data_IF_721227357895
#
_entry.id   IF_721227357895
#
_cell.length_a   1.000
_cell.length_b   1.000
_cell.length_c   1.000
_cell.angle_alpha   90.00
_cell.angle_beta   90.00
_cell.angle_gamma   90.00
#
_symmetry.space_group_name_H-M   'P 1'
#
loop_
_entity.id
_entity.type
_entity.pdbx_description
1 polymer ?
#
# COMPACT_ATOMS: atom_id res chain seq x y z
N UNK A 1 -2.79 -3.62 15.50
CA UNK A 1 -1.09 -3.78 14.96
C UNK A 1 -0.73 -2.50 15.45
N UNK A 2 0.71 -2.49 16.44
CA UNK A 2 1.58 -1.07 16.60
C UNK A 2 2.64 -1.31 15.58
N UNK A 3 3.32 0.08 14.72
CA UNK A 3 4.21 0.18 13.81
C UNK A 3 4.08 -0.21 12.76
N UNK A 4 2.83 -0.93 11.94
CA UNK A 4 3.21 -1.36 10.90
C UNK A 4 3.85 -0.78 9.84
N UNK A 5 4.76 -1.31 9.20
CA UNK A 5 5.51 -0.85 7.36
C UNK A 5 4.15 -0.84 6.46
N UNK A 6 4.41 1.02 5.69
CA UNK A 6 3.75 1.05 4.63
C UNK A 6 4.82 1.76 3.44
N UNK A 7 5.00 0.77 2.91
CA UNK A 7 5.61 1.58 1.40
C UNK A 7 4.69 2.20 0.69
N UNK A 8 5.14 3.45 0.37
CA UNK A 8 4.49 3.90 -0.73
C UNK A 8 5.58 4.93 -2.24
N UNK A 9 5.44 5.31 -2.87
CA UNK A 9 6.31 5.74 -4.25
C UNK A 9 6.57 7.14 -3.49
N UNK A 10 7.57 7.19 -3.64
CA UNK A 10 7.92 8.77 -3.33
C UNK A 10 7.22 9.87 -3.98
N UNK A 11 6.75 10.67 -3.29
CA UNK A 11 6.50 11.85 -3.86
C UNK A 11 7.38 12.61 -4.62
N UNK A 12 6.95 12.88 -6.08
CA UNK A 12 7.72 13.59 -6.85
C UNK A 12 7.12 14.80 -7.79
N UNK A 13 7.04 15.57 -6.75
CA UNK A 13 6.87 17.38 -8.10
C UNK A 13 7.58 17.27 -9.29
N UNK A 14 8.78 16.50 -9.14
CA UNK A 14 9.43 16.28 -10.39
C UNK A 14 8.54 15.27 -11.20
N UNK A 15 7.54 14.79 -11.15
CA UNK A 15 7.03 13.86 -12.01
C UNK A 15 5.97 14.45 -12.93
N UNK A 16 5.53 15.55 -12.70
CA UNK A 16 4.48 16.62 -13.24
C UNK A 16 5.27 17.14 -14.54
N UNK A 17 6.48 17.43 -13.64
CA UNK A 17 7.84 18.80 -14.28
C UNK A 17 8.05 17.79 -15.47
N UNK A 18 7.87 16.48 -15.76
CA UNK A 18 7.94 15.70 -16.25
C UNK A 18 7.06 16.05 -18.34
N UNK A 19 5.63 17.03 -17.41
CA UNK A 19 5.06 17.59 -18.47
C UNK A 19 4.83 18.80 -19.06
N UNK A 20 5.92 19.67 -18.49
CA UNK A 20 5.46 21.14 -18.52
C UNK A 20 6.77 21.66 -18.85
N UNK A 21 6.86 22.20 -19.46
CA UNK A 21 8.06 23.21 -20.16
C UNK A 21 8.87 24.59 -19.10
N UNK A 22 7.47 24.72 -18.40
CA UNK A 22 7.66 25.82 -17.61
C UNK A 22 7.36 25.83 -15.91
N UNK A 23 7.63 26.99 -15.26
CA UNK A 23 7.39 26.67 -13.55
C UNK A 23 5.88 27.50 -13.80
N UNK A 24 5.42 28.14 -14.84
CA UNK A 24 3.96 28.72 -14.72
C UNK A 24 3.36 27.17 -15.44
N UNK A 25 3.74 26.76 -16.54
CA UNK A 25 3.17 25.96 -16.65
C UNK A 25 2.72 24.46 -15.75
N UNK A 26 3.92 24.47 -15.13
CA UNK A 26 3.85 23.69 -13.79
C UNK A 26 3.20 23.82 -12.57
N UNK A 27 2.82 25.20 -12.27
CA UNK A 27 1.99 26.36 -11.07
C UNK A 27 0.53 25.72 -11.65
N UNK A 28 0.31 25.50 -12.91
CA UNK A 28 -0.86 25.49 -13.70
C UNK A 28 -1.49 24.00 -13.38
N UNK A 29 -0.77 23.21 -13.41
CA UNK A 29 -0.51 21.79 -13.92
C UNK A 29 -0.93 21.08 -12.23
N UNK A 30 -0.44 21.93 -11.45
CA UNK A 30 -0.31 21.12 -9.77
C UNK A 30 -2.42 21.97 -9.28
N UNK A 31 -2.29 22.60 -9.67
CA UNK A 31 -3.54 23.10 -9.52
C UNK A 31 -5.01 22.47 -10.14
N UNK A 32 -4.61 21.98 -11.42
CA UNK A 32 -5.57 21.33 -12.69
C UNK A 32 -5.32 20.14 -11.40
N UNK A 33 -4.63 19.14 -10.90
CA UNK A 33 -4.49 18.07 -10.13
C UNK A 33 -4.94 18.15 -8.94
N UNK A 34 -4.64 19.14 -8.20
CA UNK A 34 -5.38 19.49 -6.77
C UNK A 34 -7.01 19.70 -6.95
N UNK A 35 -7.13 20.49 -7.88
CA UNK A 35 -8.78 20.53 -8.00
C UNK A 35 -9.45 19.35 -8.63
N UNK A 36 -8.79 18.31 -9.47
CA UNK A 36 -9.63 16.81 -9.61
C UNK A 36 -9.26 15.64 -8.46
N UNK A 37 -8.85 16.31 -7.51
CA UNK A 37 -8.59 15.04 -6.42
C UNK A 37 -9.95 14.94 -5.63
N UNK A 38 -10.40 13.72 -5.84
CA UNK A 38 -11.75 13.53 -4.84
C UNK A 38 -12.04 14.27 -3.41
N UNK A 39 -12.96 14.40 -3.09
CA UNK A 39 -13.13 14.92 -1.65
C UNK A 39 -12.41 13.83 -0.60
N UNK A 40 -12.11 14.06 0.00
CA UNK A 40 -11.73 13.14 1.28
C UNK A 40 -12.27 12.49 2.13
N UNK A 41 -12.28 11.46 2.60
CA UNK A 41 -13.25 11.12 3.27
C UNK A 41 -13.17 11.68 4.94
N UNK A 42 -14.63 11.33 5.68
CA UNK A 42 -14.27 11.43 6.52
C UNK A 42 -13.20 11.59 7.39
N UNK A 43 -12.51 12.34 8.31
CA UNK A 43 -11.40 12.01 9.27
C UNK A 43 -11.21 13.15 10.22
N UNK A 44 -10.46 12.25 11.32
CA UNK A 44 -10.07 13.65 12.57
C UNK A 44 -9.25 14.43 12.31
N UNK A 45 -9.24 15.64 12.72
CA UNK A 45 -8.65 16.79 12.56
C UNK A 45 -7.51 16.84 12.60
N UNK A 46 -6.18 16.92 11.88
CA UNK A 46 -4.56 16.79 11.69
C UNK A 46 -4.57 15.54 11.59
N UNK A 47 -5.19 14.68 10.86
CA UNK A 47 -4.88 13.43 10.65
C UNK A 47 -3.75 13.33 9.52
N UNK A 48 -2.54 12.81 9.61
CA UNK A 48 -1.59 12.72 8.18
C UNK A 48 -2.26 12.53 6.63
N UNK A 49 -1.75 13.06 5.99
CA UNK A 49 -2.27 12.82 4.74
C UNK A 49 -2.18 11.36 4.15
N UNK A 50 -0.59 11.08 4.45
CA UNK A 50 -0.15 9.59 4.16
C UNK A 50 -1.40 8.58 4.73
N UNK A 51 -2.07 8.37 5.66
CA UNK A 51 -2.91 8.05 6.41
C UNK A 51 -4.25 7.92 5.78
N UNK A 52 -4.69 8.95 5.04
CA UNK A 52 -6.07 9.46 4.37
C UNK A 52 -5.82 9.18 3.04
N UNK A 53 -4.67 9.19 2.52
CA UNK A 53 -4.86 9.07 0.72
C UNK A 53 -5.49 7.81 0.35
N UNK A 54 -5.03 6.56 0.98
CA UNK A 54 -5.61 5.48 0.42
C UNK A 54 -7.32 5.29 0.75
N UNK A 55 -7.70 6.28 1.64
CA UNK A 55 -9.19 6.21 1.17
C UNK A 55 -9.81 7.00 0.63
N UNK A 56 -8.94 8.03 -0.08
CA UNK A 56 -9.46 9.35 -1.12
C UNK A 56 -9.95 9.13 -2.50
N UNK A 57 -9.36 7.51 -3.20
CA UNK A 57 -9.45 7.39 -4.78
C UNK A 57 -9.93 5.92 -4.36
N UNK A 58 -10.54 5.59 -5.88
CA UNK A 58 -11.42 4.31 -6.52
C UNK A 58 -10.77 4.06 -7.38
N UNK A 59 -9.16 2.58 -7.16
CA UNK A 59 -8.43 2.13 -8.36
C UNK A 59 -9.49 1.20 -8.80
N UNK A 60 -9.50 1.18 -10.27
CA UNK A 60 -10.34 0.38 -11.32
C UNK A 60 -10.13 -1.20 -11.45
N UNK A 61 -8.68 -1.74 -10.41
CA UNK A 61 -8.12 -2.68 -10.24
C UNK A 61 -9.12 -3.23 -9.02
N UNK A 62 -9.01 -4.82 -8.71
CA UNK A 62 -9.25 -5.05 -7.12
C UNK A 62 -7.93 -5.39 -6.13
N UNK A 63 -8.26 -5.37 -5.14
CA UNK A 63 -6.95 -5.64 -4.21
C UNK A 63 -7.59 -7.19 -3.37
N UNK A 64 -7.01 -7.31 -2.51
CA UNK A 64 -7.71 -8.44 -1.80
C UNK A 64 -8.73 -8.51 -0.57
N UNK A 65 -8.64 -7.14 -0.05
CA UNK A 65 -9.94 -7.14 0.73
C UNK A 65 -10.88 -6.15 0.51
N UNK A 66 -10.90 -5.63 -1.58
CA UNK A 66 -11.66 -5.00 -1.72
C UNK A 66 -11.88 -4.87 -3.36
N UNK A 67 -13.25 -4.51 -3.94
CA UNK A 67 -13.75 -4.88 -4.96
C UNK A 67 -13.05 -3.60 -6.04
N UNK A 68 -12.81 -3.76 -7.20
CA UNK A 68 -12.70 -2.47 -8.17
C UNK A 68 -13.50 -2.09 -8.35
N UNK A 69 -13.36 -0.33 -8.44
CA UNK A 69 -14.28 0.68 -8.24
C UNK A 69 -15.07 0.94 -6.84
N UNK A 70 -14.11 0.74 -5.71
CA UNK A 70 -14.71 0.99 -4.41
C UNK A 70 -13.26 1.65 -4.08
N UNK A 71 -13.75 2.87 -2.80
CA UNK A 71 -13.02 3.17 -1.95
C UNK A 71 -11.23 2.44 -1.86
N UNK A 72 -10.37 3.02 -2.24
CA UNK A 72 -9.52 1.97 -1.67
C UNK A 72 -8.76 1.92 -0.40
N UNK A 73 -8.00 0.84 0.60
CA UNK A 73 -7.98 0.82 2.05
C UNK A 73 -6.44 0.59 2.08
N UNK A 74 -6.02 1.00 3.06
CA UNK A 74 -4.50 1.04 4.13
C UNK A 74 -4.69 -0.51 4.28
N UNK A 75 -3.03 -0.57 3.76
CA UNK A 75 -2.23 -2.28 4.05
C UNK A 75 -1.22 -1.60 4.20
N UNK A 76 -0.61 -2.23 5.50
CA UNK A 76 0.88 -2.12 6.00
C UNK A 76 1.09 -3.99 6.61
N UNK A 77 2.38 -3.72 6.60
CA UNK A 77 2.93 -5.09 7.33
C UNK A 77 3.71 -5.38 8.64
N UNK A 78 3.66 -6.07 9.85
CA UNK A 78 4.43 -5.90 10.69
C UNK A 78 5.77 -6.12 10.62
N UNK A 79 6.58 -6.05 9.27
CA UNK A 79 7.69 -6.08 9.30
C UNK A 79 7.98 -5.16 7.84
N UNK A 80 9.31 -4.40 7.65
CA UNK A 80 9.67 -4.07 6.80
C UNK A 80 10.11 -4.44 5.76
N UNK A 81 10.60 -5.75 5.76
CA UNK A 81 10.77 -6.73 4.83
C UNK A 81 9.50 -7.25 4.12
N UNK A 82 8.37 -7.22 5.06
CA UNK A 82 6.96 -7.91 4.37
C UNK A 82 6.52 -6.84 3.75
N UNK A 83 6.64 -6.13 3.93
CA UNK A 83 6.14 -4.56 3.24
C UNK A 83 6.82 -3.98 1.99
N UNK A 84 8.03 -4.67 1.67
CA UNK A 84 9.12 -4.58 0.64
C UNK A 84 8.61 -5.99 -0.30
N UNK A 85 8.48 -7.29 0.17
CA UNK A 85 7.59 -8.65 -0.45
C UNK A 85 6.54 -7.99 -0.80
N UNK A 86 5.81 -7.36 0.08
CA UNK A 86 4.30 -6.61 -1.45
C UNK A 86 4.64 -6.00 -2.18
N UNK A 87 5.39 -5.11 -1.69
CA UNK A 87 5.70 -4.23 -3.03
C UNK A 87 6.64 -4.68 -4.06
N UNK A 88 7.57 -5.68 -4.10
CA UNK A 88 8.33 -6.23 -5.11
C UNK A 88 7.32 -6.82 -5.92
N UNK A 89 6.02 -7.76 -5.53
CA UNK A 89 5.17 -8.80 -5.95
C UNK A 89 4.34 -7.74 -7.24
N UNK A 90 3.98 -6.53 -6.65
CA UNK A 90 3.30 -5.87 -7.76
C UNK A 90 3.93 -4.86 -8.31
N UNK A 91 5.37 -4.69 -8.60
CA UNK A 91 5.78 -3.94 -9.44
C UNK A 91 6.68 -5.23 -11.04
N UNK A 92 6.55 -6.55 -10.07
CA UNK A 92 7.00 -7.62 -11.09
C UNK A 92 6.06 -7.85 -11.97
N UNK A 93 4.43 -7.97 -11.36
CA UNK A 93 3.21 -8.28 -11.84
C UNK A 93 2.77 -7.08 -12.74
N UNK A 94 3.47 -5.70 -12.37
CA UNK A 94 3.32 -4.54 -13.33
C UNK A 94 4.03 -4.72 -14.96
N UNK A 95 5.55 -4.99 -14.57
CA UNK A 95 5.77 -5.49 -15.43
C UNK A 95 5.68 -6.72 -16.34
N UNK A 96 5.17 -7.64 -16.11
CA UNK A 96 4.41 -8.76 -16.56
C UNK A 96 3.49 -8.51 -17.11
N UNK A 97 2.43 -7.69 -16.60
CA UNK A 97 0.89 -7.55 -17.10
C UNK A 97 1.14 -6.52 -18.26
N UNK A 98 2.66 -5.87 -18.53
CA UNK A 98 3.04 -4.63 -19.52
C UNK A 98 3.29 -5.19 -20.45
N UNK A 99 2.87 -5.54 -22.18
CA UNK A 99 3.42 -5.63 -23.20
C UNK A 99 4.73 -4.84 -23.57
N UNK A 100 4.55 -3.61 -23.37
CA UNK A 100 6.15 -2.59 -23.23
C UNK A 100 7.27 -2.92 -22.37
N UNK A 101 6.85 -3.73 -21.31
CA UNK A 101 8.01 -3.68 -20.07
C UNK A 101 8.38 -5.56 -19.99
N UNK A 102 7.65 -6.62 -20.73
CA UNK A 102 7.62 -7.80 -20.42
C UNK A 102 9.35 -8.32 -20.55
N UNK A 103 9.85 -7.82 -21.96
CA UNK A 103 10.85 -8.44 -22.15
C UNK A 103 12.09 -8.08 -21.47
N UNK A 104 12.44 -7.04 -21.64
CA UNK A 104 13.77 -6.16 -21.46
C UNK A 104 13.31 -4.56 -21.07
N UNK A 105 11.88 -4.86 -19.93
CA UNK A 105 11.63 -3.81 -18.92
C UNK A 105 12.48 -3.68 -17.73
N UNK A 106 13.41 -2.63 -17.20
CA UNK A 106 13.37 -2.35 -16.35
C UNK A 106 12.39 -1.31 -15.60
N UNK A 107 12.06 -1.13 -14.41
CA UNK A 107 11.63 -0.17 -13.43
C UNK A 107 12.34 0.18 -12.29
N UNK A 108 12.52 1.73 -12.35
CA UNK A 108 13.42 1.96 -11.27
C UNK A 108 11.89 3.15 -11.04
N UNK A 109 12.26 2.71 -9.25
CA UNK A 109 11.03 3.98 -8.25
C UNK A 109 11.88 4.20 -6.97
N UNK A 110 11.40 5.52 -6.85
CA UNK A 110 11.70 5.76 -5.57
C UNK A 110 10.60 5.36 -4.28
N UNK A 111 11.13 4.73 -2.79
CA UNK A 111 9.84 4.47 -2.31
C UNK A 111 10.13 5.28 -0.96
N UNK A 112 9.49 5.54 -0.33
CA UNK A 112 9.29 5.96 1.42
C UNK A 112 8.25 4.71 1.51
N UNK A 113 8.66 4.37 2.99
CA UNK A 113 8.72 3.52 3.86
C UNK A 113 8.20 4.21 5.39
N UNK A 114 7.10 3.70 5.91
CA UNK A 114 7.06 4.74 7.11
C UNK A 114 5.66 3.70 8.04
N UNK A 115 5.87 3.82 9.27
CA UNK A 115 5.26 3.44 10.30
C UNK A 115 3.81 4.06 10.52
N UNK A 116 3.06 3.44 10.56
CA UNK A 116 1.43 3.74 12.05
C UNK A 116 0.90 2.42 12.11
N UNK A 117 0.37 3.05 13.18
CA UNK A 117 0.28 1.96 14.23
C UNK A 117 -1.71 1.70 13.50
N UNK A 118 -2.56 0.64 13.53
CA UNK A 118 -3.47 0.29 13.20
C UNK A 118 -4.60 -0.30 14.51
N UNK A 119 -5.61 0.26 14.81
CA UNK A 119 -6.11 0.37 16.40
C UNK A 119 -7.54 -0.20 15.90
N UNK A 120 -8.49 -0.83 17.03
CA UNK A 120 -9.88 -0.49 16.77
C UNK A 120 -9.97 -1.96 16.77
N UNK A 121 -11.84 -2.48 16.74
CA UNK A 121 -11.73 -3.73 16.58
C UNK A 121 -11.35 -4.56 15.04
N UNK A 122 -11.16 -5.55 15.57
CA UNK A 122 -9.84 -6.49 14.90
C UNK A 122 -10.59 -7.69 13.87
N UNK A 123 -10.61 -8.59 13.08
CA UNK A 123 -10.44 -9.86 12.95
C UNK A 123 -9.17 -10.24 12.74
N UNK A 124 -8.87 -11.50 13.19
CA UNK A 124 -7.24 -12.26 13.64
C UNK A 124 -7.37 -13.06 12.34
N UNK A 125 -7.48 -13.06 11.19
CA UNK A 125 -7.33 -14.37 10.57
C UNK A 125 -6.24 -15.16 10.38
N UNK A 126 -5.32 -14.73 10.78
CA UNK A 126 -3.99 -15.83 11.56
C UNK A 126 -4.57 -16.52 12.84
N UNK A 127 -5.78 -16.77 13.70
CA UNK A 127 -6.03 -17.32 15.09
C UNK A 127 -7.24 -18.11 14.83
N UNK A 128 -7.57 -19.46 15.72
CA UNK A 128 -8.53 -19.94 15.06
C UNK A 128 -9.85 -19.38 15.74
N UNK A 129 -10.85 -19.43 14.93
CA UNK A 129 -11.42 -21.00 13.93
C UNK A 129 -10.69 -19.91 12.42
N UNK A 130 -10.50 -19.02 12.08
CA UNK A 130 -10.01 -18.23 11.05
C UNK A 130 -8.93 -18.83 10.34
N UNK A 131 -7.38 -19.38 11.24
CA UNK A 131 -6.67 -19.82 10.59
C UNK A 131 -6.73 -21.29 9.52
N UNK A 132 -8.30 -21.81 9.78
CA UNK A 132 -8.40 -23.15 8.94
C UNK A 132 -8.62 -23.08 7.73
N UNK A 133 -9.75 -21.62 7.46
CA UNK A 133 -9.88 -21.33 6.21
C UNK A 133 -8.63 -20.42 5.26
N UNK A 134 -7.73 -20.48 5.66
CA UNK A 134 -6.51 -19.52 5.09
C UNK A 134 -6.08 -19.98 3.76
N UNK A 135 -6.50 -21.30 2.95
CA UNK A 135 -7.03 -21.18 1.86
C UNK A 135 -7.60 -19.99 0.52
N UNK A 136 -8.25 -19.55 1.63
CA UNK A 136 -9.41 -18.23 0.83
C UNK A 136 -9.01 -17.09 0.85
N UNK A 137 -8.01 -16.53 1.77
CA UNK A 137 -7.66 -15.60 2.13
C UNK A 137 -6.08 -15.52 1.41
N UNK A 138 -5.48 -16.68 1.15
CA UNK A 138 -4.27 -16.62 0.83
C UNK A 138 -4.66 -17.30 -0.66
N UNK A 139 -5.44 -16.96 -1.31
CA UNK A 139 -5.91 -17.79 -3.04
C UNK A 139 -5.54 -16.42 -3.96
N UNK A 140 -4.58 -16.79 -4.99
CA UNK A 140 -3.91 -15.62 -5.76
C UNK A 140 -4.35 -14.83 -6.75
N UNK A 141 -5.43 -14.99 -7.12
CA UNK A 141 -6.45 -14.33 -8.15
C UNK A 141 -7.93 -14.24 -7.41
N UNK A 142 -8.31 -15.42 -6.97
CA UNK A 142 -9.70 -15.23 -6.21
C UNK A 142 -9.83 -14.56 -4.94
N UNK A 143 -10.43 -13.20 -5.12
CA UNK A 143 -10.74 -12.50 -3.69
C UNK A 143 -12.47 -12.69 -3.51
N UNK A 144 -13.24 -13.32 -4.12
CA UNK A 144 -14.40 -13.45 -3.65
C UNK A 144 -14.17 -13.39 -1.91
N UNK A 145 -13.76 -14.42 -1.82
CA UNK A 145 -14.34 -14.82 -0.04
C UNK A 145 -13.85 -13.27 1.46
N UNK A 146 -12.55 -12.82 0.32
CA UNK A 146 -11.91 -12.05 1.18
C UNK A 146 -12.65 -10.58 1.35
N UNK A 147 -13.75 -10.14 -0.27
CA UNK A 147 -14.50 -9.08 -0.26
C UNK A 147 -15.51 -9.09 0.75
N UNK A 148 -16.03 -10.63 0.61
CA UNK A 148 -17.22 -10.94 1.45
C UNK A 148 -17.29 -10.70 2.95
N UNK A 149 -16.01 -10.87 3.26
CA UNK A 149 -15.53 -10.89 4.63
C UNK A 149 -15.28 -9.42 4.80
N UNK A 150 -14.58 -8.38 3.43
CA UNK A 150 -14.65 -7.37 4.16
C UNK A 150 -15.84 -6.27 4.37
N UNK A 151 -16.95 -6.58 3.56
CA UNK A 151 -18.11 -5.91 4.07
C UNK A 151 -18.75 -6.72 4.43
N UNK A 152 -19.24 -7.96 4.94
CA UNK A 152 -19.43 -7.82 6.33
C UNK A 152 -18.55 -7.03 7.57
N UNK A 153 -17.31 -7.59 7.77
CA UNK A 153 -16.44 -6.91 8.51
C UNK A 153 -16.68 -5.37 9.11
N UNK A 154 -16.72 -4.67 7.60
CA UNK A 154 -17.43 -3.41 7.62
C UNK A 154 -18.96 -3.15 8.37
N UNK A 155 -20.10 -3.65 7.58
CA UNK A 155 -21.49 -3.50 8.51
C UNK A 155 -21.63 -4.50 9.64
N UNK A 156 -20.79 -4.91 10.24
CA UNK A 156 -20.34 -5.54 11.61
C UNK A 156 -19.88 -4.03 12.74
N UNK A 157 -19.07 -3.12 11.82
CA UNK A 157 -18.06 -2.16 12.37
C UNK A 157 -16.71 -2.39 12.67
N UNK A 158 -16.14 -3.30 12.18
CA UNK A 158 -14.81 -3.80 12.03
C UNK A 158 -14.03 -2.87 11.86
N UNK A 159 -13.04 -2.47 12.62
CA UNK A 159 -12.14 -1.76 11.84
C UNK A 159 -10.96 -1.68 10.64
N UNK A 160 -10.14 -3.41 11.32
CA UNK A 160 -9.32 -3.62 10.56
C UNK A 160 -9.28 -5.18 10.63
N UNK A 161 -8.16 -5.50 9.63
CA UNK A 161 -8.22 -7.34 9.71
C UNK A 161 -6.74 -7.40 9.58
N UNK A 162 -6.12 -8.38 10.61
CA UNK A 162 -4.99 -8.75 10.30
C UNK A 162 -5.12 -10.19 9.77
N UNK A 163 -4.24 -10.83 8.67
CA UNK A 163 -3.71 -11.42 7.70
C UNK A 163 -2.51 -12.16 7.09
N UNK A 164 -2.34 -13.52 7.18
CA UNK A 164 -0.92 -13.86 6.68
C UNK A 164 -0.72 -13.14 5.31
N UNK A 165 0.85 -12.59 4.79
CA UNK A 165 1.23 -11.93 3.67
C UNK A 165 1.55 -13.61 2.84
N UNK A 166 1.10 -13.48 1.53
CA UNK A 166 1.57 -14.81 1.09
C UNK A 166 2.53 -14.50 -0.17
N UNK A 167 3.46 -13.25 0.35
CA UNK A 167 4.44 -13.12 -0.16
C UNK A 167 5.90 -13.22 0.61
N UNK A 168 5.40 -13.30 1.80
CA UNK A 168 6.38 -13.16 3.37
C UNK A 168 5.68 -14.36 3.96
N UNK A 169 5.34 -15.61 3.95
CA UNK A 169 5.15 -16.47 5.07
C UNK A 169 4.96 -16.04 6.38
N UNK A 170 4.43 -16.33 7.47
CA UNK A 170 4.11 -16.17 8.70
C UNK A 170 4.82 -14.14 9.27
N UNK A 171 4.41 -13.72 7.93
CA UNK A 171 4.54 -11.90 8.10
C UNK A 171 3.07 -11.54 8.14
N UNK A 172 2.90 -11.24 9.41
CA UNK A 172 1.18 -10.33 9.43
C UNK A 172 1.14 -9.03 8.93
N UNK A 173 0.02 -9.23 8.14
CA UNK A 173 -0.46 -7.90 7.30
C UNK A 173 -1.72 -7.39 7.90
N UNK A 174 -1.53 -6.07 7.81
CA UNK A 174 -2.59 -5.56 8.31
C UNK A 174 -3.57 -4.95 7.42
N UNK A 175 -5.12 -4.70 6.95
CA UNK A 175 -5.48 -3.80 6.12
C UNK A 175 -7.05 -3.61 6.80
N UNK A 176 -6.96 -1.99 7.41
CA UNK A 176 -7.63 -1.07 7.64
C UNK A 176 -9.25 -0.73 6.92
N UNK A 177 -9.87 -1.15 7.36
CA UNK A 177 -11.01 -1.20 6.28
C UNK A 177 -11.50 0.92 6.46
N UNK A 178 -11.44 1.40 7.64
CA UNK A 178 -11.34 2.84 7.56
C UNK A 178 -10.52 3.91 8.29
N UNK A 179 -10.39 4.75 8.04
CA UNK A 179 -9.64 5.72 8.36
C UNK A 179 -8.92 6.19 9.37
N UNK A 180 -10.71 5.55 10.15
CA UNK A 180 -10.21 6.16 11.86
C UNK A 180 -9.80 4.83 12.72
N UNK A 181 -9.30 3.56 12.21
CA UNK A 181 -8.46 3.12 12.56
C UNK A 181 -7.00 3.23 12.43
N UNK A 182 -6.42 3.95 12.25
CA UNK A 182 -5.38 4.80 11.61
C UNK A 182 -4.92 5.75 12.32
N UNK A 183 -3.57 4.79 13.42
CA UNK A 183 -3.19 6.07 13.90
C UNK A 183 -1.18 6.42 13.95
N UNK A 184 -0.82 7.50 13.76
CA UNK A 184 0.35 8.21 14.07
C UNK A 184 0.09 9.91 13.87
N UNK A 185 1.47 10.20 14.99
CA UNK A 185 1.58 11.47 14.87
C UNK A 185 2.56 12.15 14.24
N UNK A 186 2.65 13.49 13.56
CA UNK A 186 3.74 13.76 11.80
C UNK A 186 4.98 13.61 12.78
N UNK A 187 5.22 13.00 14.50
CA UNK A 187 6.79 13.01 14.41
C UNK A 187 7.34 11.57 14.63
N UNK A 188 6.34 10.47 14.97
CA UNK A 188 6.17 9.21 14.72
C UNK A 188 6.30 8.39 13.25
N UNK A 189 5.98 9.36 12.53
CA UNK A 189 5.86 9.13 10.61
C UNK A 189 7.24 9.75 10.15
N UNK A 190 7.32 11.09 10.80
CA UNK A 190 8.95 11.42 10.34
C UNK A 190 10.20 10.68 10.87
N UNK A 191 9.69 10.10 11.74
CA UNK A 191 11.19 9.45 12.73
C UNK A 191 11.19 7.98 12.06
N UNK A 192 10.08 7.57 11.74
CA UNK A 192 10.31 6.15 10.97
C UNK A 192 10.12 6.19 9.53
N UNK A 193 10.60 7.94 8.91
CA UNK A 193 10.57 7.63 7.52
C UNK A 193 11.60 7.22 6.92
N UNK A 194 11.65 6.28 6.23
CA UNK A 194 12.92 5.62 5.01
C UNK A 194 12.76 5.69 3.79
N UNK A 195 13.61 6.31 2.82
CA UNK A 195 13.97 6.27 1.59
C UNK A 195 14.57 5.17 1.09
N UNK A 196 13.87 4.74 -0.20
CA UNK A 196 14.53 3.59 -1.09
C UNK A 196 14.50 3.46 -2.34
N UNK A 197 15.39 3.27 -3.02
CA UNK A 197 15.28 2.99 -4.31
C UNK A 197 14.68 1.12 -4.71
N UNK A 198 13.88 1.03 -5.57
CA UNK A 198 13.82 0.25 -5.92
C UNK A 198 13.63 0.15 -7.69
N UNK A 199 14.52 -1.30 -7.59
CA UNK A 199 14.59 -1.66 -9.01
C UNK A 199 13.89 -3.10 -9.27
N UNK A 200 13.45 -3.01 -10.14
CA UNK A 200 11.81 -4.11 -10.61
C UNK A 200 12.54 -4.75 -11.75
N UNK A 201 12.70 -5.38 -12.04
CA UNK A 201 12.59 -6.99 -13.47
C UNK A 201 11.41 -7.78 -13.60
N UNK A 202 11.06 -8.37 -14.25
CA UNK A 202 10.39 -9.48 -14.61
C UNK A 202 10.58 -10.39 -13.62
N UNK A 203 11.71 -10.61 -13.52
CA UNK A 203 12.04 -11.94 -12.98
C UNK A 203 12.36 -11.55 -11.26
N UNK A 204 13.13 -10.23 -11.29
CA UNK A 204 13.74 -9.98 -9.70
C UNK A 204 13.59 -8.62 -9.01
N UNK A 205 13.07 -8.25 -8.31
CA UNK A 205 13.35 -6.88 -7.45
C UNK A 205 14.41 -6.95 -6.54
N UNK A 206 15.04 -5.67 -7.00
CA UNK A 206 15.92 -5.24 -5.75
C UNK A 206 15.58 -3.89 -5.00
N UNK A 207 15.89 -3.50 -3.47
CA UNK A 207 15.74 -2.22 -3.00
C UNK A 207 16.61 -2.13 -2.16
N UNK A 208 17.48 -0.72 -2.17
CA UNK A 208 18.19 -0.56 -1.20
C UNK A 208 17.93 1.11 -0.40
N UNK A 209 18.34 1.28 0.88
CA UNK A 209 17.74 2.21 1.83
C UNK A 209 18.73 3.24 1.04
N UNK A 210 18.11 4.60 0.94
CA UNK A 210 18.86 5.77 0.56
C UNK A 210 20.21 6.20 1.49
N UNK A 211 19.95 5.68 3.09
CA UNK A 211 20.96 5.38 3.50
C UNK A 211 22.36 4.70 3.80
N UNK A 212 22.00 3.82 2.57
CA UNK A 212 22.63 2.27 2.50
C UNK A 212 23.09 1.02 3.59
N UNK A 213 21.83 1.45 4.60
CA UNK A 213 22.21 0.29 5.98
C UNK A 213 21.62 -0.99 5.91
N UNK A 214 20.47 -1.08 4.67
CA UNK A 214 19.27 -1.85 4.19
C UNK A 214 19.18 -2.73 2.81
N UNK A 215 19.40 -3.71 2.58
CA UNK A 215 19.18 -3.61 1.40
C UNK A 215 18.03 -5.46 1.75
N UNK A 216 16.94 -5.58 0.25
CA UNK A 216 15.84 -6.73 0.12
C UNK A 216 16.13 -6.97 -1.61
N UNK A 217 15.83 -8.04 -1.43
CA UNK A 217 15.88 -8.61 -2.80
C UNK A 217 14.52 -9.79 -2.56
N UNK A 218 13.79 -9.85 -3.74
CA UNK A 218 12.94 -10.57 -4.05
C UNK A 218 12.70 -11.25 -5.23
N UNK A 219 12.14 -12.76 -5.11
CA UNK A 219 12.14 -13.31 -6.37
C UNK A 219 10.88 -14.26 -6.22
N UNK A 220 9.96 -14.39 -7.15
CA UNK A 220 8.84 -15.13 -6.98
C UNK A 220 9.01 -16.69 -6.74
#
# INVERSE_FOLDING_TARGET
>A
MENAWRGVETQYIAASMKLVDTLQEQAVLEQLLEGSKPAAPPHEAGMHYLLLSPFRYFPQHSSRFRPAGRSGLWYGSSTLAGACSEIAYWRMRFIQDSAGLVNHGELLTELTFYQASVRGRAINLMAAPWADLSPLWKHSADYSATHQLAEAAMAASIDWIQYESVRAPSCALAVALTAQALFADHAALEQSRQEWICKATRDQVMMISKRGDERFEWCE
#
